data_IF_470908249449
#
_entry.id   IF_470908249449
#
_cell.length_a   1.000
_cell.length_b   1.000
_cell.length_c   1.000
_cell.angle_alpha   90.00
_cell.angle_beta   90.00
_cell.angle_gamma   90.00
#
_symmetry.space_group_name_H-M   'P 1'
#
loop_
_entity.id
_entity.type
_entity.pdbx_description
1 polymer ?
#
# COMPACT_ATOMS: atom_id res chain seq x y z
N UNK A 1 -5.18 11.43 -13.21
CA UNK A 1 -5.73 12.21 -14.47
C UNK A 1 -4.81 13.67 -14.77
N UNK A 2 -4.04 13.48 -15.55
CA UNK A 2 -3.20 14.52 -15.71
C UNK A 2 -3.12 15.40 -17.16
N UNK A 3 -3.02 16.68 -17.42
CA UNK A 3 -3.24 17.40 -18.08
C UNK A 3 -1.88 17.39 -18.93
N UNK A 4 -1.76 17.00 -20.07
CA UNK A 4 -0.50 16.92 -21.06
C UNK A 4 0.71 17.91 -21.70
N UNK A 5 -0.60 18.78 -22.06
CA UNK A 5 -0.39 19.69 -22.78
C UNK A 5 -1.65 20.81 -23.45
N UNK A 6 -1.53 21.65 -23.24
CA UNK A 6 -2.66 22.82 -22.97
C UNK A 6 -2.34 23.71 -24.53
N UNK A 7 -3.17 23.67 -25.49
CA UNK A 7 -2.57 24.93 -25.97
C UNK A 7 -4.09 26.16 -26.74
N UNK A 8 -3.98 27.41 -26.15
CA UNK A 8 -4.78 28.06 -27.09
C UNK A 8 -4.67 29.16 -27.96
N UNK A 9 -5.59 28.90 -28.89
CA UNK A 9 -5.27 29.97 -30.25
C UNK A 9 -6.64 31.00 -30.19
N UNK A 10 -6.03 32.03 -30.36
CA UNK A 10 -7.13 33.26 -30.88
C UNK A 10 -7.40 33.24 -32.30
N UNK A 11 -9.01 33.11 -32.31
CA UNK A 11 -9.69 33.24 -33.73
C UNK A 11 -10.23 34.06 -33.95
N UNK A 12 -10.55 34.74 -35.01
CA UNK A 12 -11.64 35.65 -35.06
C UNK A 12 -12.84 34.96 -35.41
N UNK A 13 -14.19 36.04 -34.57
CA UNK A 13 -15.21 35.43 -34.98
C UNK A 13 -16.31 35.94 -36.13
N UNK A 14 -17.43 35.16 -36.15
CA UNK A 14 -17.72 36.20 -38.08
C UNK A 14 -18.00 37.43 -38.60
N UNK A 15 -17.52 38.25 -37.02
CA UNK A 15 -17.39 39.77 -37.81
C UNK A 15 -15.75 40.38 -38.11
N UNK A 16 -15.16 39.29 -37.53
CA UNK A 16 -13.36 39.53 -38.24
C UNK A 16 -12.70 39.61 -36.77
N UNK A 17 -13.32 39.93 -35.85
CA UNK A 17 -12.70 40.20 -34.51
C UNK A 17 -12.18 39.38 -33.90
N UNK A 18 -11.14 39.07 -32.79
CA UNK A 18 -10.07 38.25 -32.31
C UNK A 18 -11.26 38.10 -31.05
N UNK A 19 -11.98 37.41 -31.00
CA UNK A 19 -12.86 37.35 -29.71
C UNK A 19 -12.97 36.09 -28.82
N UNK A 20 -12.75 35.12 -30.16
CA UNK A 20 -12.48 33.28 -30.08
C UNK A 20 -11.45 33.08 -29.34
N UNK A 21 -11.69 31.98 -28.63
CA UNK A 21 -10.60 31.27 -27.79
C UNK A 21 -10.48 29.72 -28.89
N UNK A 22 -10.02 29.09 -29.38
CA UNK A 22 -9.71 27.81 -29.53
C UNK A 22 -8.75 27.23 -28.40
N UNK A 23 -9.21 26.32 -27.61
CA UNK A 23 -8.50 25.80 -26.71
C UNK A 23 -8.23 24.13 -27.12
N UNK A 24 -7.07 23.31 -27.03
CA UNK A 24 -6.93 21.90 -27.44
C UNK A 24 -6.19 21.42 -25.98
N UNK A 25 -6.85 20.51 -25.21
CA UNK A 25 -6.21 20.14 -24.05
C UNK A 25 -6.66 18.30 -24.08
N UNK A 26 -5.03 18.13 -24.12
CA UNK A 26 -4.72 16.94 -24.16
C UNK A 26 -4.49 16.30 -22.64
N UNK A 27 -5.13 14.98 -22.34
CA UNK A 27 -5.50 14.56 -21.17
C UNK A 27 -4.76 12.97 -21.01
N UNK A 28 -4.20 12.58 -19.81
CA UNK A 28 -3.80 11.37 -20.09
C UNK A 28 -4.51 10.63 -18.79
N UNK A 29 -5.20 9.54 -18.96
CA UNK A 29 -5.83 9.20 -17.45
C UNK A 29 -5.10 7.87 -17.57
N UNK A 30 -4.98 7.32 -16.15
CA UNK A 30 -4.51 6.39 -15.90
C UNK A 30 -5.60 5.20 -15.05
N UNK A 31 -6.14 4.02 -15.08
CA UNK A 31 -6.41 3.14 -14.56
C UNK A 31 -5.98 1.83 -13.92
N UNK A 32 -6.68 1.26 -12.53
CA UNK A 32 -5.64 0.43 -11.65
C UNK A 32 -7.13 -0.63 -11.46
N UNK A 33 -7.29 -1.55 -11.94
CA UNK A 33 -8.13 -2.57 -11.38
C UNK A 33 -7.27 -4.06 -10.44
N UNK A 34 -7.96 -3.91 -9.56
CA UNK A 34 -7.12 -5.14 -8.38
C UNK A 34 -8.55 -6.02 -8.45
N UNK A 35 -7.81 -7.61 -8.68
CA UNK A 35 -8.64 -8.89 -7.88
C UNK A 35 -7.78 -9.54 -6.86
N UNK A 36 -8.69 -9.97 -6.17
CA UNK A 36 -8.55 -10.57 -4.90
C UNK A 36 -8.25 -12.43 -5.52
N UNK A 37 -7.18 -13.24 -5.46
CA UNK A 37 -6.85 -14.49 -6.01
C UNK A 37 -6.16 -15.13 -4.98
N UNK A 38 -7.00 -16.56 -4.61
CA UNK A 38 -6.44 -17.01 -3.42
C UNK A 38 -4.92 -18.09 -3.95
N UNK A 39 -4.02 -18.38 -3.02
CA UNK A 39 -3.04 -18.28 -3.34
C UNK A 39 -2.60 -19.30 -2.46
N UNK A 40 -2.00 -20.59 -2.51
CA UNK A 40 -1.68 -21.67 -2.03
C UNK A 40 -0.20 -21.75 -2.13
N UNK A 41 0.72 -22.22 -0.98
CA UNK A 41 2.21 -22.45 -0.92
C UNK A 41 2.28 -23.40 -0.02
N UNK A 42 3.20 -24.36 -0.90
CA UNK A 42 3.58 -25.39 0.00
C UNK A 42 4.77 -24.81 1.16
N UNK A 43 4.74 -24.72 2.32
CA UNK A 43 5.35 -24.24 3.25
C UNK A 43 6.49 -25.21 4.08
N UNK A 44 6.11 -26.50 4.26
CA UNK A 44 6.99 -27.78 4.68
C UNK A 44 6.71 -28.78 3.83
N UNK A 45 7.80 -29.57 4.24
CA UNK A 45 7.60 -30.88 3.25
C UNK A 45 8.26 -32.15 4.31
N UNK A 46 8.08 -33.44 4.35
CA UNK A 46 9.06 -34.23 4.53
C UNK A 46 8.67 -35.58 3.71
N UNK A 47 9.32 -36.74 3.61
CA UNK A 47 8.99 -37.94 2.92
C UNK A 47 9.01 -39.04 4.50
N UNK A 48 8.40 -39.85 4.62
CA UNK A 48 8.34 -41.17 5.21
C UNK A 48 10.10 -42.22 4.79
N UNK A 49 10.11 -42.01 3.54
CA UNK A 49 11.53 -43.19 2.62
C UNK A 49 12.49 -42.55 2.95
N UNK A 50 12.99 -41.32 2.41
CA UNK A 50 13.94 -40.45 3.00
C UNK A 50 14.16 -39.38 2.99
N UNK A 51 15.11 -38.52 3.20
CA UNK A 51 15.79 -37.05 4.00
C UNK A 51 15.05 -36.74 2.72
N UNK A 52 14.72 -35.37 2.82
CA UNK A 52 14.46 -34.45 2.50
C UNK A 52 15.18 -32.34 2.70
N UNK A 53 15.98 -32.67 1.38
CA UNK A 53 16.56 -31.22 1.40
C UNK A 53 15.37 -30.02 0.62
N UNK A 54 14.82 -28.98 1.45
CA UNK A 54 14.01 -27.83 0.62
C UNK A 54 14.91 -26.87 -0.06
N UNK A 55 14.43 -26.13 -0.67
CA UNK A 55 15.38 -24.53 -1.10
C UNK A 55 13.92 -23.88 -0.44
N UNK A 56 14.37 -22.82 -0.32
CA UNK A 56 13.31 -22.21 0.37
C UNK A 56 13.04 -20.48 -0.12
N UNK A 57 12.17 -19.80 -0.82
CA UNK A 57 12.12 -18.73 -1.86
C UNK A 57 10.71 -17.68 -0.37
N UNK A 58 11.44 -16.43 -1.02
CA UNK A 58 10.41 -15.49 0.00
C UNK A 58 9.54 -14.90 -1.24
N UNK A 59 8.33 -14.18 -1.11
CA UNK A 59 7.19 -14.23 -2.08
C UNK A 59 6.68 -12.82 -1.58
N UNK A 60 6.77 -11.51 -1.44
CA UNK A 60 6.01 -10.63 -1.53
C UNK A 60 4.52 -10.34 -2.21
N UNK A 61 3.30 -10.42 -1.25
CA UNK A 61 2.00 -10.93 -1.23
C UNK A 61 1.42 -9.05 -1.27
N UNK A 62 0.68 -8.93 -1.70
CA UNK A 62 0.07 -7.68 -1.85
C UNK A 62 -1.68 -8.20 -1.18
N UNK A 63 -2.34 -7.58 -0.19
CA UNK A 63 -3.38 -7.78 0.52
C UNK A 63 -4.16 -6.68 0.55
N UNK A 64 -5.83 -6.13 0.50
CA UNK A 64 -6.39 -5.24 0.11
C UNK A 64 -6.18 -5.08 1.70
N UNK A 65 -6.39 -3.78 2.29
CA UNK A 65 -6.10 -3.31 3.23
C UNK A 65 -7.64 -2.29 3.28
N UNK A 66 -7.59 -1.44 2.82
CA UNK A 66 -8.51 -0.55 2.65
C UNK A 66 -8.53 0.67 1.30
N UNK A 67 -9.16 1.45 1.02
CA UNK A 67 -9.40 2.83 0.66
C UNK A 67 -10.14 3.86 0.97
N UNK A 68 -9.68 5.24 0.45
CA UNK A 68 -10.18 6.54 0.73
C UNK A 68 -10.74 7.40 -0.50
N UNK A 69 -11.57 7.93 -0.33
CA UNK A 69 -11.75 9.17 -0.84
C UNK A 69 -12.63 10.22 -0.15
N UNK A 70 -11.68 11.23 -0.13
CA UNK A 70 -11.96 12.34 0.90
C UNK A 70 -11.98 13.40 0.50
N UNK A 71 -12.64 14.39 0.74
CA UNK A 71 -12.25 16.00 0.44
C UNK A 71 -11.13 16.98 1.83
N UNK A 72 -10.28 17.78 1.84
CA UNK A 72 -9.95 18.14 3.14
C UNK A 72 -9.74 19.31 2.59
N UNK A 73 -9.48 20.53 3.51
CA UNK A 73 -9.13 21.63 3.51
C UNK A 73 -7.77 21.96 4.03
N UNK A 74 -6.61 22.55 2.96
CA UNK A 74 -4.98 22.93 3.63
C UNK A 74 -5.61 24.42 3.23
N UNK A 75 -5.08 24.98 4.64
CA UNK A 75 -4.98 26.89 4.95
C UNK A 75 -4.08 27.07 5.56
N UNK A 76 -3.24 28.13 4.63
CA UNK A 76 -1.91 28.44 4.65
C UNK A 76 -1.63 30.31 4.96
N UNK A 77 -1.15 30.78 6.00
CA UNK A 77 -0.99 32.07 5.58
C UNK A 77 0.76 32.24 4.71
N UNK A 78 0.52 33.19 4.03
CA UNK A 78 1.79 33.61 3.50
C UNK A 78 2.20 34.82 4.36
N UNK A 79 3.05 35.30 5.01
CA UNK A 79 3.94 35.73 5.64
C UNK A 79 4.68 36.79 4.91
N UNK A 80 4.76 38.16 5.40
CA UNK A 80 6.14 39.00 4.49
C UNK A 80 6.30 38.82 3.16
N UNK A 81 5.32 38.67 2.50
CA UNK A 81 5.75 38.97 1.17
C UNK A 81 6.17 39.62 0.23
N UNK A 82 6.86 40.64 1.20
CA UNK A 82 7.49 41.76 0.74
C UNK A 82 6.99 43.08 -0.56
N UNK A 83 5.62 42.97 -0.50
CA UNK A 83 4.94 43.62 -1.29
C UNK A 83 3.53 44.05 -0.16
N UNK A 84 3.03 45.08 -0.57
CA UNK A 84 1.32 45.79 -0.50
C UNK A 84 0.44 45.37 -1.25
N UNK A 85 -0.04 44.42 -1.07
CA UNK A 85 -1.42 43.91 -2.28
C UNK A 85 -2.80 44.59 -1.64
N UNK A 86 -2.92 45.27 -2.93
CA UNK A 86 -4.41 45.86 -2.67
C UNK A 86 -5.58 45.14 -3.56
N UNK A 87 -5.63 44.24 -4.34
CA UNK A 87 -6.05 43.42 -4.85
C UNK A 87 -5.87 41.92 -5.52
N UNK A 88 -6.22 41.03 -5.32
CA UNK A 88 -6.20 39.91 -5.74
C UNK A 88 -6.71 39.70 -7.21
N UNK A 89 -5.96 39.58 -8.55
CA UNK A 89 -6.36 39.58 -9.65
C UNK A 89 -6.70 38.04 -10.09
N UNK A 90 -5.86 36.62 -9.82
CA UNK A 90 -6.08 35.48 -9.67
C UNK A 90 -5.02 34.79 -9.18
N UNK A 91 -5.77 33.59 -8.66
CA UNK A 91 -4.72 32.72 -7.75
C UNK A 91 -5.35 31.27 -8.45
N UNK A 92 -4.27 30.70 -8.91
CA UNK A 92 -4.29 28.75 -8.66
C UNK A 92 -3.11 28.53 -8.30
N UNK A 93 -3.56 26.97 -8.40
CA UNK A 93 -2.24 26.13 -8.27
C UNK A 93 -1.69 25.10 -8.74
N UNK A 94 -0.32 24.99 -8.80
CA UNK A 94 -0.14 23.90 -9.95
C UNK A 94 1.03 22.89 -9.25
N UNK A 95 2.10 22.11 -9.74
CA UNK A 95 3.29 21.50 -8.98
C UNK A 95 2.80 20.54 -8.31
N UNK A 96 1.73 19.68 -8.44
CA UNK A 96 1.48 19.14 -7.03
C UNK A 96 2.38 17.86 -7.37
N UNK A 97 3.05 17.43 -5.49
CA UNK A 97 3.65 16.38 -5.52
C UNK A 97 3.56 16.19 -3.77
N UNK A 98 3.63 14.28 -4.02
CA UNK A 98 3.06 13.84 -2.78
C UNK A 98 3.58 12.74 -2.49
N UNK A 99 3.78 12.22 -1.37
CA UNK A 99 3.82 10.82 -0.69
C UNK A 99 3.00 10.38 0.08
N UNK A 100 3.37 8.66 0.31
CA UNK A 100 2.24 7.94 0.90
C UNK A 100 2.87 7.35 1.27
N UNK A 101 2.63 7.36 2.93
CA UNK A 101 3.38 6.39 4.16
C UNK A 101 2.26 6.27 5.02
N UNK A 102 2.89 4.99 5.91
CA UNK A 102 1.90 4.49 6.71
C UNK A 102 2.64 4.43 8.27
N UNK A 103 2.10 4.99 8.99
CA UNK A 103 2.04 5.42 10.57
C UNK A 103 0.80 5.59 11.24
N UNK A 104 0.83 4.41 12.76
CA UNK A 104 0.22 4.26 13.70
C UNK A 104 -1.36 4.05 13.24
N UNK A 105 -1.19 3.43 12.06
CA UNK A 105 -2.18 2.41 11.67
C UNK A 105 -3.64 3.56 10.90
N UNK A 106 -2.61 4.51 9.90
CA UNK A 106 -3.09 5.74 9.32
C UNK A 106 -2.00 6.06 7.81
N UNK A 107 -3.05 5.70 6.66
CA UNK A 107 -2.37 6.17 5.55
C UNK A 107 -1.85 7.89 5.66
N UNK A 108 -0.84 8.34 5.76
CA UNK A 108 -0.18 9.74 5.98
C UNK A 108 -0.19 10.29 4.28
N UNK A 109 -0.56 11.12 3.95
CA UNK A 109 -0.25 11.64 2.61
C UNK A 109 0.06 13.06 2.85
N UNK A 110 1.16 13.21 2.58
CA UNK A 110 2.22 14.41 2.82
C UNK A 110 2.46 15.17 1.47
N UNK A 111 2.36 16.18 1.16
CA UNK A 111 3.52 17.00 -0.76
C UNK A 111 3.06 18.23 -0.39
N UNK A 112 4.05 18.85 -1.58
CA UNK A 112 3.68 20.16 -1.69
C UNK A 112 3.01 20.34 -3.02
N UNK A 113 2.43 21.72 -3.40
CA UNK A 113 2.46 22.66 -4.17
C UNK A 113 3.15 23.81 -4.15
N UNK A 114 2.54 24.47 -5.62
CA UNK A 114 2.86 25.49 -5.88
C UNK A 114 1.65 26.43 -6.01
N UNK A 115 1.99 27.94 -5.31
CA UNK A 115 0.74 28.45 -5.60
C UNK A 115 1.08 29.63 -6.28
N UNK A 116 0.34 29.90 -7.20
CA UNK A 116 0.79 31.63 -8.03
C UNK A 116 -0.46 32.44 -7.40
N UNK A 117 -0.09 33.45 -7.55
CA UNK A 117 -0.94 34.68 -7.11
C UNK A 117 -0.40 35.92 -8.13
N UNK A 118 -1.78 36.36 -8.87
CA UNK A 118 -1.42 37.78 -9.70
C UNK A 118 -2.29 38.18 -8.51
N UNK A 119 -1.58 39.91 -8.61
CA UNK A 119 -1.93 40.92 -7.72
C UNK A 119 -1.66 42.14 -8.36
N UNK A 120 -2.65 43.42 -7.52
CA UNK A 120 -2.00 44.27 -8.02
C UNK A 120 -1.43 45.46 -6.49
N UNK A 121 -0.42 45.97 -6.81
CA UNK A 121 -0.49 46.72 -5.67
C UNK A 121 -0.91 48.04 -4.99
N UNK A 122 -0.56 48.65 -4.15
CA UNK A 122 -1.14 50.07 -3.82
C UNK A 122 -0.53 51.07 -5.25
N UNK A 123 0.38 50.91 -5.62
CA UNK A 123 0.38 51.83 -7.06
C UNK A 123 0.50 51.44 -8.45
N UNK A 124 -0.95 50.76 -8.30
CA UNK A 124 -1.56 50.10 -9.72
C UNK A 124 -0.98 49.21 -10.41
N UNK A 125 0.16 48.56 -9.87
CA UNK A 125 1.21 47.52 -10.46
C UNK A 125 1.01 46.53 -10.36
N UNK A 126 0.51 45.27 -11.54
CA UNK A 126 1.14 44.12 -11.02
C UNK A 126 2.11 43.40 -10.68
N UNK A 127 1.93 42.08 -10.27
CA UNK A 127 2.85 41.64 -9.65
C UNK A 127 2.49 40.23 -9.53
N UNK A 128 3.04 39.55 -9.18
CA UNK A 128 3.14 38.06 -9.12
C UNK A 128 4.05 37.52 -8.32
N UNK A 129 2.91 36.79 -7.12
CA UNK A 129 4.02 35.86 -6.12
C UNK A 129 3.81 34.19 -6.43
N UNK A 130 5.47 33.25 -6.61
CA UNK A 130 4.81 32.37 -6.54
C UNK A 130 5.82 31.83 -5.25
N UNK A 131 4.59 30.82 -4.61
CA UNK A 131 5.38 29.89 -3.19
C UNK A 131 4.76 28.47 -3.46
N UNK A 132 6.01 27.80 -2.91
CA UNK A 132 5.51 26.46 -2.65
C UNK A 132 4.63 25.75 -1.27
N UNK A 133 3.99 25.18 -1.05
CA UNK A 133 2.78 25.21 0.10
C UNK A 133 3.18 23.77 0.54
N UNK A 134 3.50 23.30 1.68
CA UNK A 134 3.44 22.27 1.97
C UNK A 134 1.75 21.69 2.67
N UNK A 135 1.58 20.35 2.65
CA UNK A 135 -0.20 19.85 3.11
C UNK A 135 0.32 18.60 3.40
N UNK A 136 -0.22 18.11 4.71
CA UNK A 136 -0.53 17.15 5.03
C UNK A 136 -2.25 16.16 5.23
N UNK A 137 -2.63 15.50 4.85
CA UNK A 137 -3.65 14.37 5.09
C UNK A 137 -3.43 12.91 5.86
N UNK A 138 -4.74 12.78 6.46
CA UNK A 138 -4.21 11.38 7.31
C UNK A 138 -5.47 11.01 6.82
N UNK A 139 -5.56 9.65 6.15
CA UNK A 139 -6.91 8.46 6.23
C UNK A 139 -6.67 7.62 7.08
N UNK A 140 -7.34 7.09 7.71
CA UNK A 140 -7.73 5.87 9.05
C UNK A 140 -7.54 4.73 7.92
N UNK A 141 -7.17 3.52 8.83
CA UNK A 141 -7.20 2.68 8.15
C UNK A 141 -7.78 1.48 8.91
N UNK A 142 -8.28 0.19 8.49
CA UNK A 142 -8.96 -0.66 9.56
C UNK A 142 -7.68 -1.66 10.58
N UNK A 143 -6.80 -1.93 9.76
CA UNK A 143 -5.80 -2.68 10.24
C UNK A 143 -4.11 -1.73 10.35
N UNK A 144 -3.42 -2.07 11.13
CA UNK A 144 -1.92 -0.96 11.55
C UNK A 144 -1.02 -2.11 10.48
N UNK A 145 -1.08 -2.17 9.12
CA UNK A 145 0.08 -3.11 8.76
C UNK A 145 1.50 -1.97 8.68
N UNK A 146 2.53 -2.89 8.55
CA UNK A 146 3.58 -2.14 8.87
C UNK A 146 4.28 -1.74 7.84
N UNK A 147 4.09 -2.45 6.59
CA UNK A 147 4.70 -1.99 5.13
C UNK A 147 2.81 -1.81 4.25
N UNK A 148 2.48 -1.03 3.49
CA UNK A 148 1.93 -0.35 2.58
C UNK A 148 2.33 -0.12 1.30
N UNK A 149 1.37 -0.37 0.11
CA UNK A 149 1.04 0.05 -1.62
C UNK A 149 0.18 0.77 -1.30
N UNK A 150 0.40 1.88 -1.62
CA UNK A 150 -0.45 3.05 -1.93
C UNK A 150 -0.63 3.24 -3.33
N UNK A 151 -1.67 3.17 -4.07
CA UNK A 151 -2.15 3.50 -5.34
C UNK A 151 -3.71 4.43 -5.16
N UNK A 152 -2.82 6.10 -5.57
CA UNK A 152 -3.60 6.85 -5.21
C UNK A 152 -4.03 8.25 -5.49
N UNK A 153 -4.26 9.15 -5.63
CA UNK A 153 -4.00 10.71 -5.85
C UNK A 153 -4.62 11.56 -5.41
N UNK A 154 -3.67 12.82 -5.24
CA UNK A 154 -4.28 13.87 -4.40
C UNK A 154 -4.48 14.81 -5.88
N UNK A 155 -5.82 15.45 -5.54
CA UNK A 155 -6.45 16.68 -6.60
C UNK A 155 -6.40 17.68 -5.90
N UNK A 156 -6.09 18.86 -6.74
CA UNK A 156 -6.66 20.24 -6.30
C UNK A 156 -7.92 20.52 -6.74
N UNK A 157 -9.10 20.81 -6.16
CA UNK A 157 -10.03 21.01 -6.77
C UNK A 157 -10.69 22.64 -6.90
N UNK A 158 -10.22 23.07 -5.56
CA UNK A 158 -10.23 25.02 -5.88
C UNK A 158 -8.99 25.57 -5.23
N UNK A 159 -8.54 26.49 -5.40
CA UNK A 159 -8.20 27.58 -4.67
C UNK A 159 -8.86 29.11 -4.39
N UNK A 160 -8.27 29.57 -3.02
CA UNK A 160 -8.60 30.66 -2.82
C UNK A 160 -7.69 31.17 -2.33
N UNK A 161 -7.50 32.86 -2.56
CA UNK A 161 -6.67 34.05 -1.99
C UNK A 161 -6.71 35.02 -1.07
N UNK A 162 -7.07 35.78 0.05
CA UNK A 162 -7.40 36.34 0.83
C UNK A 162 -6.37 37.56 1.32
N UNK A 163 -5.99 38.85 0.70
CA UNK A 163 -5.57 39.74 1.95
C UNK A 163 -6.00 39.53 3.29
N UNK A 164 -5.25 39.55 4.44
CA UNK A 164 -5.09 39.41 5.54
C UNK A 164 -4.83 40.40 6.79
N UNK A 165 -3.41 41.23 5.84
CA UNK A 165 -3.10 42.49 6.34
C UNK A 165 -2.10 42.84 5.39
N UNK A 166 -1.78 44.69 5.59
CA UNK A 166 -0.13 44.98 4.77
C UNK A 166 0.33 43.76 3.58
N UNK A 167 1.27 43.18 4.33
CA UNK A 167 2.34 41.71 3.49
C UNK A 167 1.72 40.47 4.31
N UNK A 168 0.51 39.75 3.69
CA UNK A 168 -0.44 38.39 3.99
C UNK A 168 -0.74 38.37 3.96
N UNK A 169 -1.42 37.27 2.86
CA UNK A 169 -2.02 36.56 2.10
C UNK A 169 -2.25 35.39 2.62
N UNK A 170 -3.99 34.81 3.01
CA UNK A 170 -4.55 33.78 3.55
C UNK A 170 -4.85 33.09 2.29
N UNK A 171 -4.00 31.43 2.12
CA UNK A 171 -4.45 30.63 0.88
C UNK A 171 -5.34 29.60 1.75
N UNK A 172 -6.03 29.36 0.86
CA UNK A 172 -7.15 28.47 1.12
C UNK A 172 -7.43 27.30 -0.02
N UNK A 173 -6.95 25.96 0.09
CA UNK A 173 -6.87 25.09 -0.57
C UNK A 173 -7.79 23.95 -0.63
N UNK A 174 -9.01 23.54 -1.63
CA UNK A 174 -9.63 22.58 -1.52
C UNK A 174 -8.97 21.25 -1.96
N UNK A 175 -8.40 20.07 -1.30
CA UNK A 175 -7.67 19.30 -1.99
C UNK A 175 -8.79 17.99 -1.72
N UNK A 176 -8.92 17.51 -3.14
CA UNK A 176 -9.31 15.83 -2.81
C UNK A 176 -8.52 14.75 -2.87
N UNK A 177 -8.28 13.65 -1.67
CA UNK A 177 -7.72 12.58 -1.35
C UNK A 177 -8.15 11.15 -2.01
N UNK A 178 -7.99 10.87 -2.82
CA UNK A 178 -8.57 8.86 -3.38
C UNK A 178 -7.62 7.97 -3.72
N UNK A 179 -7.59 7.11 -2.90
CA UNK A 179 -6.36 5.70 -2.94
C UNK A 179 -7.10 4.39 -2.37
N UNK A 180 -7.00 3.39 -2.56
CA UNK A 180 -6.56 2.66 -2.56
C UNK A 180 -5.30 1.80 -1.63
N UNK A 181 -5.22 0.88 -0.52
CA UNK A 181 -4.39 1.25 0.22
C UNK A 181 -4.06 -0.70 0.16
N UNK A 182 -2.75 -1.02 -0.29
CA UNK A 182 -2.90 -2.73 -0.15
C UNK A 182 -1.61 -2.95 1.00
N UNK A 183 -1.82 -3.62 1.87
CA UNK A 183 -0.73 -4.17 3.01
C UNK A 183 -0.19 -5.35 2.02
N UNK A 184 1.35 -5.01 2.71
CA UNK A 184 2.69 -5.87 2.10
C UNK A 184 2.56 -6.94 3.17
N UNK A 185 2.43 -8.16 2.80
CA UNK A 185 3.01 -9.51 3.74
C UNK A 185 4.49 -10.18 2.89
N UNK A 186 5.48 -10.79 3.49
CA UNK A 186 6.17 -11.45 3.08
C UNK A 186 6.32 -12.92 3.73
N UNK A 187 5.80 -13.92 2.72
CA UNK A 187 5.52 -15.37 2.94
C UNK A 187 6.86 -16.18 2.28
N UNK A 188 7.23 -17.27 2.97
CA UNK A 188 8.56 -18.05 2.78
C UNK A 188 7.13 -19.21 2.13
N UNK A 189 8.11 -20.01 1.20
CA UNK A 189 7.89 -21.17 0.34
C UNK A 189 8.89 -21.98 -0.24
N UNK A 190 8.32 -23.32 -0.11
CA UNK A 190 9.20 -24.15 -0.45
C UNK A 190 9.28 -24.23 -2.56
N UNK A 191 10.56 -23.52 -2.96
CA UNK A 191 10.68 -23.57 -4.25
C UNK A 191 11.49 -24.62 -4.76
N UNK A 192 11.96 -25.22 -4.22
CA UNK A 192 12.68 -26.96 -4.85
C UNK A 192 12.93 -27.76 -3.71
N UNK A 193 12.51 -28.94 -4.11
CA UNK A 193 12.77 -29.69 -3.36
C UNK A 193 13.68 -31.10 -3.81
N UNK A 194 15.30 -31.85 -2.95
CA UNK A 194 16.15 -32.43 -3.41
C UNK A 194 15.75 -33.59 -2.35
N UNK A 195 15.64 -34.69 -2.91
CA UNK A 195 15.45 -35.93 -2.34
C UNK A 195 16.87 -36.33 -1.84
N UNK A 196 17.39 -36.72 -1.10
CA UNK A 196 18.67 -37.48 -0.50
C UNK A 196 18.51 -39.09 -0.05
N UNK A 197 19.53 -40.05 -0.75
CA UNK A 197 19.02 -41.41 -0.46
C UNK A 197 19.75 -41.49 0.89
N UNK A 198 18.70 -42.17 2.05
CA UNK A 198 19.16 -42.44 3.41
C UNK A 198 20.29 -43.85 3.11
N UNK A 199 21.69 -43.51 3.16
CA UNK A 199 22.54 -44.65 3.14
C UNK A 199 22.80 -45.45 4.72
N UNK A 200 21.76 -44.57 5.22
CA UNK A 200 21.58 -45.44 6.83
C UNK A 200 20.72 -46.66 7.10
N UNK A 201 21.43 -48.15 7.59
CA UNK A 201 20.59 -48.68 7.79
C UNK A 201 19.39 -48.12 8.61
N UNK A 202 17.86 -48.11 8.18
CA UNK A 202 16.74 -47.96 9.12
C UNK A 202 16.46 -49.38 10.02
N UNK A 203 17.05 -49.12 11.29
CA UNK A 203 16.66 -50.42 11.66
C UNK A 203 15.18 -50.73 11.87
N UNK A 204 14.99 -51.77 11.03
CA UNK A 204 13.35 -52.13 10.62
C UNK A 204 12.98 -52.80 11.95
N UNK A 205 13.55 -52.84 12.95
CA UNK A 205 12.88 -54.39 13.57
C UNK A 205 11.77 -52.99 14.95
N UNK A 206 11.64 -51.96 14.65
CA UNK A 206 9.93 -51.55 15.52
C UNK A 206 9.05 -51.64 14.75
N UNK A 207 8.23 -52.09 15.66
CA UNK A 207 6.45 -51.64 14.25
C UNK A 207 6.35 -50.72 15.20
N UNK A 208 6.50 -50.00 16.46
CA UNK A 208 5.85 -48.98 17.16
C UNK A 208 6.61 -48.34 17.95
N UNK A 209 6.53 -47.22 17.87
CA UNK A 209 7.65 -46.06 19.41
C UNK A 209 6.44 -45.66 19.93
N UNK A 210 7.17 -45.83 21.46
CA UNK A 210 5.99 -44.59 22.61
C UNK A 210 6.46 -43.21 22.39
N UNK A 211 6.00 -42.38 22.19
CA UNK A 211 6.59 -41.24 22.38
C UNK A 211 5.36 -40.38 23.24
N UNK A 212 6.40 -39.50 24.03
CA UNK A 212 4.87 -38.76 24.98
C UNK A 212 5.49 -37.36 24.78
N UNK A 213 4.02 -36.84 24.37
CA UNK A 213 3.69 -35.76 23.67
C UNK A 213 3.25 -34.57 24.63
N UNK A 214 3.50 -33.59 24.15
CA UNK A 214 3.06 -31.92 25.19
C UNK A 214 1.88 -31.55 24.63
N UNK A 215 1.04 -30.80 25.44
CA UNK A 215 -0.71 -30.01 24.71
C UNK A 215 0.12 -29.26 23.41
N UNK A 216 -0.90 -29.24 22.89
CA UNK A 216 -0.91 -28.41 21.55
C UNK A 216 0.44 -29.01 20.45
N UNK A 217 0.85 -29.71 20.81
CA UNK A 217 1.92 -30.02 19.79
C UNK A 217 1.43 -30.65 18.19
N UNK A 218 2.13 -30.24 17.32
CA UNK A 218 1.50 -30.49 16.35
C UNK A 218 2.05 -32.20 15.66
N UNK A 219 0.85 -32.63 15.01
CA UNK A 219 0.61 -34.03 14.37
C UNK A 219 2.00 -34.39 13.08
N UNK A 220 1.78 -33.48 12.72
CA UNK A 220 2.83 -33.09 11.71
C UNK A 220 3.97 -32.79 11.98
N UNK A 221 4.46 -32.67 12.64
CA UNK A 221 5.95 -32.47 13.51
C UNK A 221 6.25 -33.88 14.28
N UNK A 222 5.65 -34.07 14.69
CA UNK A 222 5.61 -35.65 15.09
C UNK A 222 5.64 -36.93 13.94
N UNK A 223 4.98 -36.58 12.96
CA UNK A 223 5.09 -37.75 11.57
C UNK A 223 6.40 -37.41 10.80
N UNK A 224 6.50 -36.11 10.87
CA UNK A 224 7.96 -35.74 10.22
C UNK A 224 9.29 -36.10 11.04
N UNK A 225 9.11 -36.09 12.08
CA UNK A 225 10.45 -36.32 13.19
C UNK A 225 10.49 -38.39 12.91
N UNK A 226 9.37 -38.79 13.23
CA UNK A 226 9.49 -40.28 13.16
C UNK A 226 9.21 -40.85 11.70
N UNK A 227 9.49 -40.05 10.89
CA UNK A 227 8.83 -40.45 9.73
C UNK A 227 7.91 -41.80 9.35
N UNK A 228 7.00 -41.04 9.46
CA UNK A 228 5.63 -41.84 9.59
C UNK A 228 4.64 -40.76 8.96
N UNK A 229 3.26 -41.16 8.65
CA UNK A 229 2.26 -40.57 8.28
C UNK A 229 1.35 -39.81 9.31
N UNK A 230 0.96 -38.48 9.48
CA UNK A 230 0.02 -38.00 9.89
C UNK A 230 -1.82 -38.88 10.28
N UNK A 231 -1.86 -39.44 9.36
CA UNK A 231 -3.19 -40.75 9.40
C UNK A 231 -2.49 -41.79 9.81
N UNK A 232 -1.31 -42.21 10.05
CA UNK A 232 -1.25 -43.28 10.69
C UNK A 232 -1.01 -43.09 12.28
N UNK A 233 -0.72 -41.49 12.71
CA UNK A 233 -0.70 -41.47 13.64
C UNK A 233 -1.62 -41.20 14.43
N UNK A 234 -2.57 -40.56 13.80
CA UNK A 234 -4.05 -40.29 14.20
C UNK A 234 -4.94 -41.49 14.03
N UNK A 235 -5.03 -42.51 13.07
CA UNK A 235 -5.54 -43.61 13.56
C UNK A 235 -5.40 -44.77 14.66
N UNK A 236 -3.74 -44.36 15.08
CA UNK A 236 -3.56 -45.51 15.91
C UNK A 236 -3.71 -45.22 16.99
N UNK A 237 -4.07 -43.88 17.51
CA UNK A 237 -4.25 -42.98 18.75
C UNK A 237 -5.58 -42.57 18.91
N UNK A 238 -6.53 -42.30 18.10
CA UNK A 238 -7.93 -41.88 17.61
C UNK A 238 -7.75 -40.46 18.16
N UNK A 239 -6.95 -39.81 17.08
CA UNK A 239 -6.66 -38.50 17.27
C UNK A 239 -7.40 -37.90 15.79
N UNK A 240 -8.73 -36.80 15.87
CA UNK A 240 -9.09 -36.58 14.86
C UNK A 240 -8.57 -35.04 14.48
N UNK A 241 -7.94 -34.27 15.41
CA UNK A 241 -7.20 -32.42 15.25
C UNK A 241 -6.01 -32.99 14.81
N UNK A 242 -5.34 -31.86 13.99
CA UNK A 242 -3.89 -31.43 13.46
C UNK A 242 -2.81 -31.45 14.50
N UNK A 243 -3.53 -31.42 15.88
CA UNK A 243 -2.79 -31.03 17.14
C UNK A 243 -3.21 -32.00 18.04
N UNK A 244 -2.51 -32.16 19.20
CA UNK A 244 -2.64 -33.12 20.14
C UNK A 244 -3.24 -32.22 21.46
N UNK A 245 -4.13 -32.41 21.50
CA UNK A 245 -5.27 -31.76 23.15
C UNK A 245 -4.72 -31.80 24.25
N UNK A 246 -4.41 -32.96 24.16
CA UNK A 246 -3.80 -33.09 25.82
C UNK A 246 -2.83 -34.44 25.47
N UNK A 247 -1.54 -33.69 26.61
CA UNK A 247 -0.23 -34.01 26.40
C UNK A 247 -0.68 -35.59 27.04
N UNK A 248 0.38 -36.33 26.40
CA UNK A 248 0.23 -37.72 27.18
C UNK A 248 1.26 -38.81 26.13
N UNK A 249 0.90 -40.36 26.17
CA UNK A 249 1.66 -41.16 25.67
C UNK A 249 0.94 -41.12 24.00
N UNK A 250 1.97 -41.17 23.35
CA UNK A 250 1.32 -41.83 21.73
C UNK A 250 1.84 -42.83 21.05
N UNK A 251 1.17 -43.76 20.20
CA UNK A 251 1.59 -44.70 19.70
C UNK A 251 2.26 -44.54 18.31
N UNK A 252 3.23 -44.41 17.74
CA UNK A 252 3.64 -43.93 16.59
C UNK A 252 4.19 -45.09 15.75
N UNK A 253 3.13 -45.20 14.90
CA UNK A 253 3.55 -46.57 14.35
C UNK A 253 5.30 -46.00 13.03
N UNK A 254 5.75 -47.24 13.10
CA UNK A 254 7.03 -47.43 11.49
C UNK A 254 6.35 -47.48 10.79
N UNK A 255 6.65 -46.06 9.80
CA UNK A 255 6.33 -46.70 8.13
C UNK A 255 7.10 -47.55 7.65
N UNK A 256 6.35 -48.29 7.12
CA UNK A 256 6.85 -49.77 6.02
C UNK A 256 7.84 -49.18 5.43
#
# INVERSE_FOLDING_TARGET
MNVCSCEAVAKADSSGEMRLIDLNVRISTEAAAFENLPVSFITDVYSTECDVQSARKSIELLTYNDSFDSVFTNKVVLESIGVSVDCILSVWCGELRKNFSCKDGKCLITGTYNVTVIYKDSDSQIGMIQKPVDFDYSAALHDSPERINCYGGVQILACSCAVTGESRLEIKTEMKARGIVLSCCVRKYISDITLVENTGEKEANCALTIYYSDCGESVWDIAKRYHTTVDAIKNENDISSDRVENGGMLLIPCAK
#
